data_IF_374697926980
#
_entry.id   IF_374697926980
#
_cell.length_a   1.000
_cell.length_b   1.000
_cell.length_c   1.000
_cell.angle_alpha   90.00
_cell.angle_beta   90.00
_cell.angle_gamma   90.00
#
_symmetry.space_group_name_H-M   'P 1'
#
loop_
_entity.id
_entity.type
_entity.pdbx_description
1 polymer ?
#
# COMPACT_ATOMS: atom_id res chain seq x y z
N UNK A 1 -5.06 9.05 7.08
CA UNK A 1 -5.45 10.86 6.30
C UNK A 1 -4.16 11.46 5.68
N UNK A 2 -4.95 11.83 5.03
CA UNK A 2 -3.84 13.00 4.18
C UNK A 2 -3.70 14.45 4.48
N UNK A 3 -2.97 15.42 3.89
CA UNK A 3 -2.94 16.61 3.95
C UNK A 3 -4.32 17.15 3.75
N UNK A 4 -4.85 16.70 2.48
CA UNK A 4 -6.10 17.23 1.93
C UNK A 4 -7.70 16.90 2.65
N UNK A 5 -6.93 16.26 4.04
CA UNK A 5 -8.17 15.87 4.95
C UNK A 5 -7.84 16.23 6.22
N UNK A 6 -7.07 17.51 6.51
CA UNK A 6 -6.55 17.75 7.42
C UNK A 6 -5.90 16.94 8.78
N UNK A 7 -4.31 16.46 8.79
CA UNK A 7 -3.84 15.27 8.55
C UNK A 7 -4.97 13.89 9.21
N UNK A 8 -5.86 14.08 9.79
CA UNK A 8 -6.25 12.96 10.54
C UNK A 8 -7.68 12.70 10.31
N UNK A 9 -8.16 11.41 9.79
CA UNK A 9 -9.37 10.87 8.88
C UNK A 9 -9.78 9.50 9.96
N UNK A 10 -8.96 8.82 10.47
CA UNK A 10 -9.22 7.49 11.30
C UNK A 10 -8.57 8.01 12.14
N UNK A 11 -9.13 7.25 13.56
CA UNK A 11 -7.92 6.94 14.32
C UNK A 11 -8.31 5.77 15.43
N UNK A 12 -7.51 4.97 16.06
CA UNK A 12 -8.31 3.51 16.98
C UNK A 12 -7.67 3.79 18.35
N UNK A 13 -8.94 3.91 19.23
CA UNK A 13 -8.81 4.20 20.12
C UNK A 13 -8.12 2.91 21.34
N UNK A 14 -7.16 3.15 22.34
CA UNK A 14 -6.37 2.37 22.91
C UNK A 14 -7.01 0.72 23.30
N UNK A 15 -8.57 0.92 23.71
CA UNK A 15 -9.45 0.39 24.04
C UNK A 15 -9.88 -1.00 22.70
N UNK A 16 -9.82 -0.88 22.00
CA UNK A 16 -9.86 -0.92 20.62
C UNK A 16 -9.22 -1.74 20.28
N UNK A 17 -9.29 -3.28 20.23
CA UNK A 17 -8.80 -4.80 19.68
C UNK A 17 -8.95 -5.26 18.26
N UNK A 18 -8.03 -4.07 17.61
CA UNK A 18 -8.36 -4.25 16.32
C UNK A 18 -7.26 -4.15 15.22
N UNK A 19 -6.55 -5.51 15.57
CA UNK A 19 -4.94 -5.61 14.87
C UNK A 19 -5.34 -5.59 13.53
N UNK A 20 -4.21 -4.22 12.73
CA UNK A 20 -3.48 -3.78 11.58
C UNK A 20 -4.97 -2.73 11.05
N UNK A 21 -5.74 -2.18 11.87
CA UNK A 21 -6.51 -1.49 11.72
C UNK A 21 -5.97 -0.12 11.46
N UNK A 22 -6.65 1.16 10.63
CA UNK A 22 -6.05 2.67 11.23
C UNK A 22 -7.27 2.96 12.06
N UNK A 23 -8.29 2.54 12.59
CA UNK A 23 -9.27 2.63 13.66
C UNK A 23 -10.72 3.08 12.83
N UNK A 24 -11.90 4.43 13.47
CA UNK A 24 -12.86 4.50 12.68
C UNK A 24 -12.63 6.03 12.23
N UNK A 25 -13.84 6.03 11.16
CA UNK A 25 -13.85 7.44 11.01
C UNK A 25 -13.66 8.93 12.10
N UNK A 26 -13.35 9.56 12.16
CA UNK A 26 -13.64 10.66 12.69
C UNK A 26 -15.31 11.13 12.89
N UNK A 27 -15.82 11.46 13.76
CA UNK A 27 -17.15 12.54 13.99
C UNK A 27 -17.33 13.45 12.72
N UNK A 28 -18.35 13.44 11.75
CA UNK A 28 -18.72 13.86 10.70
C UNK A 28 -18.31 13.31 9.54
N UNK A 29 -16.85 12.91 9.61
CA UNK A 29 -16.45 12.16 8.12
C UNK A 29 -17.30 11.24 7.72
N UNK A 30 -17.57 11.73 6.60
CA UNK A 30 -18.58 10.36 5.94
C UNK A 30 -17.25 9.51 5.07
N UNK A 31 -17.15 8.08 5.14
CA UNK A 31 -16.15 7.28 4.47
C UNK A 31 -16.66 5.86 3.84
N UNK A 32 -16.67 5.97 2.64
CA UNK A 32 -16.92 4.75 1.78
C UNK A 32 -15.58 4.40 1.06
N UNK A 33 -16.11 2.86 0.26
CA UNK A 33 -15.25 1.98 0.20
C UNK A 33 -15.90 2.13 -1.69
N UNK A 34 -15.49 2.43 -2.76
CA UNK A 34 -15.92 2.28 -4.19
C UNK A 34 -15.42 1.43 -5.04
N UNK A 35 -15.72 0.73 -5.73
CA UNK A 35 -14.64 -0.08 -6.87
C UNK A 35 -14.63 0.49 -7.90
N UNK A 36 -13.95 -0.38 -8.86
CA UNK A 36 -13.65 -0.01 -10.26
C UNK A 36 -14.47 0.55 -11.32
N UNK A 37 -15.99 0.38 -11.24
CA UNK A 37 -16.67 0.31 -11.80
C UNK A 37 -17.61 1.61 -10.75
N UNK A 38 -16.66 2.49 -10.11
CA UNK A 38 -17.50 3.44 -9.53
C UNK A 38 -18.72 3.63 -8.72
N UNK A 39 -18.94 2.16 -8.53
CA UNK A 39 -19.88 1.82 -7.52
C UNK A 39 -19.44 1.61 -5.95
N UNK A 40 -20.35 1.88 -4.62
CA UNK A 40 -19.96 1.68 -3.56
C UNK A 40 -20.00 0.26 -3.31
N UNK A 41 -19.33 -0.30 -2.92
CA UNK A 41 -18.61 -2.07 -2.02
C UNK A 41 -19.10 -1.97 -0.77
N UNK A 42 -19.61 -3.07 -0.26
CA UNK A 42 -19.94 -3.31 0.77
C UNK A 42 -18.88 -3.68 1.92
N UNK A 43 -19.33 -4.18 2.96
CA UNK A 43 -18.53 -4.33 4.10
C UNK A 43 -17.44 -5.31 3.32
N UNK A 44 -16.53 -5.38 4.53
CA UNK A 44 -15.10 -6.26 4.19
C UNK A 44 -14.36 -5.88 2.31
N UNK A 45 -15.33 -5.63 1.39
CA UNK A 45 -14.84 -5.54 -0.12
C UNK A 45 -13.39 -4.45 0.07
N UNK A 46 -13.23 -4.82 -1.15
CA UNK A 46 -11.35 -3.81 -1.29
C UNK A 46 -11.72 -3.03 -2.00
N UNK A 47 -11.55 -1.91 -1.97
CA UNK A 47 -11.59 -0.70 -2.84
C UNK A 47 -11.41 0.25 -2.56
N UNK A 48 -11.42 1.85 -3.34
CA UNK A 48 -11.22 2.84 -3.21
C UNK A 48 -11.30 3.83 -2.05
N UNK A 49 -10.47 4.43 -0.87
CA UNK A 49 -11.29 4.88 0.33
C UNK A 49 -11.53 6.30 -0.41
N UNK A 50 -12.51 6.63 -0.21
CA UNK A 50 -13.34 8.05 -0.55
C UNK A 50 -14.28 8.59 0.72
N UNK A 51 -13.66 9.71 1.13
CA UNK A 51 -13.77 10.64 2.11
C UNK A 51 -14.61 11.99 1.88
N UNK A 52 -15.53 12.35 2.73
CA UNK A 52 -16.44 13.99 3.02
C UNK A 52 -16.78 14.02 4.16
N UNK A 53 -16.00 15.62 4.51
CA UNK A 53 -16.56 15.77 5.66
C UNK A 53 -15.77 17.56 5.69
N UNK A 54 -16.25 18.31 6.36
CA UNK A 54 -15.33 19.18 7.11
C UNK A 54 -14.09 19.59 6.63
N UNK A 55 -13.75 18.34 7.41
CA UNK A 55 -11.71 18.62 7.44
C UNK A 55 -11.01 18.44 5.81
N UNK A 56 -11.70 17.90 5.41
CA UNK A 56 -11.05 17.89 3.80
C UNK A 56 -11.54 19.26 3.35
N UNK A 57 -10.35 19.48 2.30
CA UNK A 57 -9.88 20.40 1.78
C UNK A 57 -10.93 21.05 0.60
N UNK A 58 -10.66 22.78 0.59
CA UNK A 58 -11.88 23.05 -0.54
C UNK A 58 -11.16 22.91 -2.24
N UNK A 59 -9.93 22.82 -2.45
CA UNK A 59 -8.98 22.31 -3.30
C UNK A 59 -7.63 23.51 -2.96
N UNK A 60 -7.38 22.74 -4.24
CA UNK A 60 -5.67 23.49 -4.46
C UNK A 60 -5.55 24.67 -4.94
N UNK A 61 -4.55 25.52 -4.63
CA UNK A 61 -4.37 26.58 -5.02
C UNK A 61 -4.00 26.99 -6.32
N UNK A 62 -5.00 27.65 -6.97
CA UNK A 62 -4.59 27.81 -8.70
C UNK A 62 -4.53 26.59 -9.68
N UNK A 63 -5.67 25.53 -9.04
CA UNK A 63 -5.55 24.38 -9.69
C UNK A 63 -6.79 23.71 -9.86
N UNK A 64 -7.81 24.42 -10.34
CA UNK A 64 -9.21 24.18 -10.82
C UNK A 64 -9.48 22.64 -11.30
N UNK A 65 -8.91 22.49 -11.88
CA UNK A 65 -9.01 21.22 -12.94
C UNK A 65 -8.93 19.85 -11.93
N UNK A 66 -7.71 20.31 -11.44
CA UNK A 66 -7.11 19.53 -10.58
C UNK A 66 -7.81 19.12 -9.14
N UNK A 67 -8.42 20.11 -8.65
CA UNK A 67 -9.25 20.17 -7.73
C UNK A 67 -10.63 19.65 -8.26
N UNK A 68 -11.46 19.43 -9.54
CA UNK A 68 -11.90 18.79 -9.68
C UNK A 68 -11.91 17.49 -9.77
N UNK A 69 -10.72 16.88 -10.16
CA UNK A 69 -10.36 15.64 -10.95
C UNK A 69 -10.34 14.78 -9.47
N UNK A 70 -10.49 15.32 -8.51
CA UNK A 70 -9.71 14.44 -6.97
C UNK A 70 -11.12 14.54 -5.98
N UNK A 71 -12.58 15.13 -6.70
CA UNK A 71 -13.37 14.79 -5.96
C UNK A 71 -14.67 14.09 -7.18
N UNK A 72 -15.30 12.81 -6.49
CA UNK A 72 -16.11 12.35 -7.62
C UNK A 72 -17.62 13.71 -7.63
N UNK A 73 -18.91 13.08 -8.38
CA UNK A 73 -19.97 13.19 -8.31
C UNK A 73 -20.85 13.67 -7.48
N UNK A 74 -20.62 12.84 -6.20
CA UNK A 74 -21.06 12.91 -4.93
C UNK A 74 -20.46 13.72 -3.94
N UNK A 75 -18.99 14.26 -4.57
CA UNK A 75 -18.24 15.64 -3.44
C UNK A 75 -17.08 14.68 -2.42
N UNK A 76 -17.24 13.02 -3.11
CA UNK A 76 -16.36 12.71 -1.79
C UNK A 76 -14.68 12.91 -2.66
N UNK A 77 -14.08 13.04 -1.66
CA UNK A 77 -12.34 12.81 -2.02
C UNK A 77 -11.84 12.00 -2.36
N UNK A 78 -11.43 11.65 -3.18
CA UNK A 78 -10.57 10.38 -4.25
C UNK A 78 -8.90 10.17 -3.21
N UNK A 79 -9.14 9.23 -2.25
CA UNK A 79 -7.88 9.34 -1.89
C UNK A 79 -6.62 8.78 -2.32
N UNK A 80 -7.09 7.88 -3.43
CA UNK A 80 -6.24 7.47 -4.04
C UNK A 80 -5.61 6.07 -3.15
N UNK A 81 -5.90 5.66 -1.80
CA UNK A 81 -5.55 5.14 -1.04
C UNK A 81 -6.56 3.45 -1.27
N UNK A 82 -6.13 2.47 -1.16
CA UNK A 82 -7.09 1.24 -1.37
C UNK A 82 -7.13 0.78 0.29
N UNK A 83 -8.21 0.14 0.69
CA UNK A 83 -8.85 -0.24 1.51
C UNK A 83 -10.17 -0.97 1.99
N UNK A 84 -10.44 -1.60 2.87
CA UNK A 84 -11.52 -2.24 3.48
C UNK A 84 -12.14 -1.93 4.96
N UNK A 85 -13.59 -1.55 4.49
CA UNK A 85 -14.57 -1.46 6.17
C UNK A 85 -14.87 -2.36 6.98
N UNK A 86 -14.54 -3.11 7.74
CA UNK A 86 -15.07 -4.24 8.74
C UNK A 86 -16.63 -4.05 9.05
N UNK A 87 -17.63 -4.70 9.69
CA UNK A 87 -18.85 -5.11 9.91
C UNK A 87 -19.02 -3.72 11.01
N UNK A 88 -17.42 -3.82 11.93
CA UNK A 88 -17.64 -2.86 13.10
C UNK A 88 -16.85 -1.37 12.62
N UNK A 89 -17.33 -1.13 10.99
CA UNK A 89 -16.91 0.17 11.17
C UNK A 89 -14.88 0.32 11.19
N UNK A 90 -13.81 -0.18 11.31
CA UNK A 90 -12.95 -0.44 11.42
C UNK A 90 -12.78 -0.10 9.84
N UNK A 91 -11.66 0.61 9.10
CA UNK A 91 -10.72 1.05 8.50
C UNK A 91 -9.70 0.23 8.22
N UNK A 92 -9.24 -0.92 7.24
CA UNK A 92 -8.08 -1.62 6.91
C UNK A 92 -7.64 -1.09 5.69
N UNK A 93 -6.08 -0.22 5.64
CA UNK A 93 -5.95 0.17 4.78
C UNK A 93 -5.07 -0.88 3.46
N UNK A 94 -4.74 -1.20 2.86
CA UNK A 94 -4.68 -2.51 1.47
C UNK A 94 -3.54 -2.15 1.06
N UNK A 95 -3.99 -0.73 0.54
CA UNK A 95 -2.50 -0.46 -0.54
C UNK A 95 -2.63 1.03 -0.99
N UNK A 96 -1.77 1.47 -2.14
CA UNK A 96 -2.26 2.77 -2.51
C UNK A 96 -1.92 2.16 -4.25
N UNK A 97 -3.14 3.16 -5.23
CA UNK A 97 -3.74 2.89 -6.19
C UNK A 97 -2.55 2.68 -7.12
N UNK A 98 -1.96 3.95 -6.78
CA UNK A 98 -0.62 4.20 -7.98
C UNK A 98 0.69 2.95 -8.08
N UNK A 99 0.20 2.84 -6.77
CA UNK A 99 1.52 1.65 -6.05
C UNK A 99 1.66 0.24 -6.64
N UNK A 100 -0.16 -0.01 -7.08
CA UNK A 100 -0.18 -1.34 -7.40
C UNK A 100 0.60 -1.93 -8.98
N UNK A 101 0.58 -2.84 -8.70
CA UNK A 101 1.59 -3.88 -9.60
C UNK A 101 0.16 -5.25 -10.35
N UNK A 102 0.95 -5.55 -11.70
CA UNK A 102 -0.16 -6.11 -12.02
C UNK A 102 0.62 -7.07 -12.71
N UNK A 103 0.56 -8.35 -11.65
CA UNK A 103 1.36 -9.74 -11.96
C UNK A 103 0.60 -10.67 -12.25
N UNK A 104 0.97 -11.21 -13.20
CA UNK A 104 0.04 -12.28 -13.76
C UNK A 104 -1.37 -12.09 -13.86
N UNK A 105 -1.96 -10.65 -13.97
CA UNK A 105 -3.15 -10.15 -14.47
C UNK A 105 -4.33 -9.87 -13.31
N UNK A 106 -2.99 -10.03 -12.69
CA UNK A 106 -4.15 -10.13 -10.92
C UNK A 106 -3.35 -8.73 -10.27
N UNK A 107 -4.48 -7.76 -9.00
CA UNK A 107 -4.03 -6.58 -8.64
C UNK A 107 -3.04 -7.03 -7.07
N UNK A 108 -2.04 -6.76 -7.33
CA UNK A 108 -0.92 -7.07 -6.53
C UNK A 108 -0.45 -5.89 -6.06
N UNK A 109 -1.18 -5.59 -4.29
CA UNK A 109 -0.22 -3.95 -3.72
C UNK A 109 1.08 -4.86 -2.67
N UNK A 110 2.01 -3.91 -3.24
CA UNK A 110 3.60 -3.97 -2.86
C UNK A 110 3.37 -4.22 -1.12
N UNK A 111 2.72 -3.19 -0.62
CA UNK A 111 2.24 -3.46 0.84
C UNK A 111 2.06 -4.73 1.36
N UNK A 112 1.21 -5.90 0.96
CA UNK A 112 1.09 -7.46 1.33
C UNK A 112 2.17 -8.09 1.25
N UNK A 113 3.08 -7.92 0.53
CA UNK A 113 4.00 -8.84 -0.10
C UNK A 113 5.74 -8.06 1.41
N UNK A 114 5.55 -7.27 1.51
CA UNK A 114 6.31 -6.08 2.38
C UNK A 114 6.11 -6.76 3.74
N UNK A 115 4.55 -6.60 4.03
CA UNK A 115 4.20 -7.53 5.57
C UNK A 115 4.58 -8.40 5.49
N UNK A 116 4.41 -9.46 4.65
CA UNK A 116 4.55 -11.13 5.10
C UNK A 116 6.36 -10.89 4.93
N UNK A 117 7.13 -10.03 4.33
CA UNK A 117 8.36 -10.35 4.41
C UNK A 117 9.18 -9.29 5.94
N UNK A 118 8.40 -8.32 6.24
CA UNK A 118 8.55 -7.91 7.60
C UNK A 118 8.23 -9.06 8.48
N UNK A 119 7.26 -9.53 8.59
CA UNK A 119 6.70 -10.40 9.33
C UNK A 119 7.41 -11.50 9.90
N UNK A 120 8.56 -11.63 8.91
CA UNK A 120 10.13 -12.64 9.23
C UNK A 120 10.35 -12.45 10.55
N UNK A 121 11.30 -12.48 11.50
CA UNK A 121 12.07 -12.53 12.53
C UNK A 121 13.50 -11.89 12.09
N UNK A 122 14.25 -12.25 10.48
CA UNK A 122 15.58 -11.80 10.19
C UNK A 122 15.03 -10.47 9.76
N UNK A 123 14.03 -10.08 9.08
CA UNK A 123 13.75 -8.94 8.26
C UNK A 123 13.36 -7.81 9.00
N UNK A 124 14.35 -6.74 8.88
CA UNK A 124 14.05 -4.83 9.80
C UNK A 124 12.75 -4.46 8.46
N UNK A 125 12.80 -4.19 7.05
CA UNK A 125 12.12 -3.43 6.67
C UNK A 125 12.52 -4.30 4.51
N UNK A 126 10.79 -3.93 4.63
CA UNK A 126 10.95 -4.60 2.98
C UNK A 126 10.49 -3.55 2.33
N UNK A 127 10.70 -3.10 0.92
CA UNK A 127 10.43 -2.58 0.15
C UNK A 127 10.30 -3.31 -1.01
N UNK A 128 8.73 -3.19 -2.32
CA UNK A 128 8.95 -4.38 -3.11
C UNK A 128 8.49 -3.62 -4.58
N UNK A 129 9.12 -3.58 -5.68
CA UNK A 129 8.32 -3.45 -7.31
C UNK A 129 8.46 -4.48 -7.83
N UNK A 130 7.67 -3.65 -8.99
CA UNK A 130 7.74 -4.83 -10.07
C UNK A 130 9.22 -4.63 -10.98
N UNK A 131 9.18 -5.86 -11.49
CA UNK A 131 10.01 -6.26 -13.13
C UNK A 131 9.01 -6.46 -14.05
N UNK A 132 9.64 -6.31 -15.14
CA UNK A 132 9.27 -6.83 -16.60
C UNK A 132 9.77 -8.60 -16.62
N UNK A 133 9.25 -9.19 -16.65
CA UNK A 133 9.91 -10.77 -17.17
C UNK A 133 8.79 -11.15 -18.79
N UNK A 134 10.06 -11.90 -19.30
CA UNK A 134 9.91 -12.33 -20.52
C UNK A 134 9.01 -13.59 -20.57
N UNK A 135 9.23 -14.54 -19.41
CA UNK A 135 7.94 -15.62 -19.12
C UNK A 135 6.58 -15.06 -18.79
N UNK A 136 6.26 -14.33 -17.70
CA UNK A 136 5.60 -13.66 -16.75
C UNK A 136 4.95 -12.52 -17.05
N UNK A 137 5.00 -11.84 -18.26
CA UNK A 137 4.90 -10.19 -17.69
C UNK A 137 5.46 -9.35 -16.81
N UNK A 138 4.69 -9.48 -15.65
CA UNK A 138 5.50 -8.62 -14.65
C UNK A 138 5.43 -9.57 -13.44
N UNK A 139 6.74 -9.36 -12.88
CA UNK A 139 7.16 -9.99 -11.37
C UNK A 139 7.12 -9.13 -10.65
N UNK A 140 7.29 -9.37 -8.93
CA UNK A 140 7.43 -8.74 -7.75
C UNK A 140 8.95 -9.01 -7.75
N UNK A 141 9.77 -7.69 -7.11
CA UNK A 141 11.21 -8.33 -6.96
C UNK A 141 11.36 -7.16 -5.64
N UNK A 142 11.98 -7.97 -4.68
CA UNK A 142 11.79 -7.58 -3.03
C UNK A 142 13.11 -7.13 -2.63
N UNK A 143 13.49 -5.67 -2.03
CA UNK A 143 14.74 -5.64 -1.86
C UNK A 143 14.42 -5.23 -0.16
N UNK A 144 15.28 -5.87 0.46
CA UNK A 144 15.06 -5.74 2.48
C UNK A 144 16.26 -5.55 3.08
N UNK A 145 15.88 -4.84 4.21
CA UNK A 145 16.92 -4.86 4.99
C UNK A 145 16.92 -5.69 6.33
N UNK A 146 18.20 -6.69 6.61
CA UNK A 146 18.44 -7.31 7.62
C UNK A 146 18.06 -6.70 9.08
N UNK A 147 17.59 -7.44 10.33
CA UNK A 147 18.15 -7.21 11.38
C UNK A 147 19.47 -7.45 11.99
N UNK A 148 19.95 -6.59 12.66
CA UNK A 148 21.47 -6.67 13.26
C UNK A 148 21.44 -8.31 13.62
N UNK A 149 23.10 -8.77 12.93
CA UNK A 149 23.33 -10.22 13.02
C UNK A 149 22.47 -11.31 12.38
N UNK A 150 21.60 -10.69 12.05
CA UNK A 150 20.83 -11.71 10.84
C UNK A 150 21.34 -12.53 9.54
N UNK A 151 21.29 -13.44 9.35
CA UNK A 151 21.72 -14.35 7.98
C UNK A 151 21.06 -14.48 6.79
N UNK A 152 21.58 -13.43 5.60
CA UNK A 152 20.23 -13.26 4.34
C UNK A 152 20.32 -15.19 4.37
N UNK A 153 19.19 -15.74 3.94
CA UNK A 153 18.94 -16.62 3.20
C UNK A 153 17.44 -16.28 2.02
N UNK A 154 17.64 -16.26 0.81
CA UNK A 154 16.75 -16.00 -0.29
C UNK A 154 15.46 -17.21 0.21
N UNK A 155 16.09 -18.24 0.03
CA UNK A 155 15.12 -19.99 -0.30
C UNK A 155 14.53 -19.71 0.74
N UNK A 156 14.81 -19.49 2.08
CA UNK A 156 14.20 -19.46 3.82
C UNK A 156 12.95 -18.33 3.22
N UNK A 157 13.32 -17.15 3.36
CA UNK A 157 12.57 -16.31 2.69
C UNK A 157 11.64 -16.34 1.80
N UNK A 158 11.71 -16.81 0.71
CA UNK A 158 10.61 -16.97 -0.56
C UNK A 158 9.68 -18.18 -0.32
N UNK A 159 10.32 -18.88 0.96
CA UNK A 159 9.80 -20.48 1.46
C UNK A 159 8.25 -19.95 2.71
N UNK A 160 9.10 -18.91 3.59
CA UNK A 160 8.01 -18.24 4.26
C UNK A 160 7.07 -17.18 3.45
N UNK A 161 7.48 -16.17 2.53
CA UNK A 161 5.87 -15.96 1.92
C UNK A 161 5.46 -17.02 1.41
N UNK A 162 5.64 -18.18 0.85
CA UNK A 162 4.64 -18.82 -0.10
C UNK A 162 3.48 -19.86 1.51
N UNK A 163 4.05 -19.45 2.22
CA UNK A 163 2.99 -20.08 3.31
C UNK A 163 2.31 -19.37 3.84
N UNK A 164 2.31 -17.95 3.58
CA UNK A 164 1.68 -16.74 3.63
C UNK A 164 0.71 -15.95 2.83
N UNK A 165 1.81 -15.69 1.52
CA UNK A 165 0.66 -14.95 0.82
C UNK A 165 0.24 -16.09 -0.77
N UNK A 166 -0.45 -15.43 -1.46
CA UNK A 166 -0.77 -16.48 -2.93
C UNK A 166 0.71 -16.72 -3.72
N UNK A 167 0.76 -17.57 -4.60
CA UNK A 167 2.29 -17.80 -5.27
C UNK A 167 2.58 -17.04 -6.19
N UNK A 168 1.72 -16.44 -6.85
CA UNK A 168 2.12 -15.52 -7.71
C UNK A 168 2.06 -13.97 -7.55
N UNK A 169 2.29 -13.91 -5.79
CA UNK A 169 2.72 -12.76 -5.28
C UNK A 169 4.06 -12.77 -4.41
N UNK A 170 4.75 -14.34 -4.73
CA UNK A 170 5.95 -14.10 -3.98
C UNK A 170 6.95 -13.85 -4.77
N UNK A 171 7.88 -13.08 -4.46
CA UNK A 171 8.72 -12.51 -4.84
C UNK A 171 9.62 -13.20 -5.90
N UNK A 172 10.12 -12.90 -6.81
CA UNK A 172 10.56 -13.73 -7.62
C UNK A 172 12.48 -13.56 -7.74
N UNK A 173 12.34 -12.52 -7.11
CA UNK A 173 14.27 -12.40 -6.55
C UNK A 173 13.85 -11.33 -5.14
N UNK A 174 14.63 -11.48 -3.76
CA UNK A 174 14.82 -10.97 -2.97
C UNK A 174 16.42 -10.66 -3.11
N UNK A 175 16.47 -8.96 -2.71
CA UNK A 175 17.75 -8.53 -2.33
C UNK A 175 18.27 -7.98 -1.05
N UNK A 176 19.60 -7.78 -0.49
CA UNK A 176 19.20 -7.47 0.57
C UNK A 176 20.01 -5.90 0.19
N UNK A 177 20.07 -5.11 0.82
CA UNK A 177 20.43 -3.69 1.00
C UNK A 177 21.40 -3.32 2.10
N UNK A 178 22.34 -2.83 2.56
CA UNK A 178 22.24 -2.03 3.83
C UNK A 178 21.57 -1.42 4.39
N UNK A 179 20.64 -0.46 3.56
CA UNK A 179 19.84 0.54 3.73
C UNK A 179 19.08 0.81 2.32
N UNK A 180 17.57 0.75 3.23
CA UNK A 180 16.41 1.18 1.79
C UNK A 180 16.66 2.57 1.57
N UNK A 181 16.17 3.10 -0.04
CA UNK A 181 16.25 4.46 0.15
C UNK A 181 14.67 4.89 0.86
N UNK A 182 14.91 6.06 2.11
CA UNK A 182 13.50 6.59 2.74
C UNK A 182 13.77 8.17 2.35
N UNK A 183 12.76 8.63 2.47
CA UNK A 183 12.86 10.12 2.84
C UNK A 183 12.74 10.64 3.87
N UNK A 184 12.68 11.46 3.81
CA UNK A 184 12.44 12.27 5.51
C UNK A 184 11.65 12.01 6.60
N UNK A 185 10.87 11.34 6.65
CA UNK A 185 9.52 11.28 7.34
C UNK A 185 9.68 9.46 7.06
N UNK A 186 10.88 9.03 6.61
CA UNK A 186 10.72 7.56 6.63
C UNK A 186 10.20 6.64 6.27
N UNK A 187 9.60 7.34 4.79
CA UNK A 187 8.78 6.22 3.88
C UNK A 187 9.97 6.01 2.56
N UNK A 188 9.91 4.60 2.61
CA UNK A 188 10.83 3.91 1.63
C UNK A 188 10.28 4.37 -0.02
N UNK A 189 11.46 4.98 -0.67
CA UNK A 189 11.61 5.64 -2.06
C UNK A 189 11.66 4.11 -2.75
N UNK A 190 10.05 4.23 -3.23
CA UNK A 190 10.06 2.84 -4.18
C UNK A 190 10.68 3.46 -5.47
N UNK A 191 10.89 4.45 -6.30
CA UNK A 191 10.85 5.08 -7.37
C UNK A 191 12.94 5.08 -7.34
N UNK A 192 13.32 4.86 -6.30
CA UNK A 192 14.89 4.73 -6.07
C UNK A 192 15.14 3.25 -6.30
N UNK A 193 14.45 2.13 -6.15
CA UNK A 193 14.22 0.92 -6.02
C UNK A 193 14.27 0.11 -7.31
N UNK A 194 13.24 0.78 -8.07
CA UNK A 194 12.76 1.00 -9.34
C UNK A 194 14.31 1.03 -10.28
N UNK A 195 14.93 2.67 -10.30
CA UNK A 195 16.09 2.31 -10.75
C UNK A 195 17.09 1.37 -10.81
N UNK A 196 17.28 0.96 -9.66
CA UNK A 196 18.24 -0.46 -9.16
C UNK A 196 17.64 -1.85 -10.40
N UNK A 197 16.52 -2.34 -10.57
CA UNK A 197 15.84 -3.03 -11.33
C UNK A 197 16.36 -3.02 -12.54
N UNK A 198 16.15 -1.72 -13.20
CA UNK A 198 16.59 -1.19 -14.16
C UNK A 198 18.21 -1.35 -15.02
N UNK A 199 19.09 -0.91 -13.71
CA UNK A 199 20.05 -0.95 -14.00
C UNK A 199 20.68 -2.33 -13.93
N UNK A 200 20.32 -3.17 -13.26
CA UNK A 200 20.55 -4.85 -13.43
C UNK A 200 20.26 -5.12 -14.89
N UNK A 201 19.06 -5.04 -15.80
CA UNK A 201 18.35 -5.06 -16.91
C UNK A 201 19.47 -4.39 -18.03
N UNK A 202 20.55 -4.15 -17.75
CA UNK A 202 20.98 -2.86 -18.86
C UNK A 202 22.52 -3.34 -19.09
N UNK A 203 22.72 -4.69 -18.05
CA UNK A 203 24.23 -5.08 -18.16
C UNK A 203 24.32 -6.50 -18.56
#
# INVERSE_FOLDING_TARGET
>A
GLTETSPVTNWRMPEEDKYGSVGRAVDELLERIVGEDEVELGTGEDGEIRLKGPNVMRGYYNMPEETTAVFDELGFFKTGDMGKIDEDGFLYITGRIKEMLIIAGENVFPREIEEALTDHPDVLAAGVVSRIDESRGEVAVAFIELNEGATFDEQKLRSWCRERIAPFKVPKTITVLSELPRNPTGKIMRRELTKLVVSELSQ
#
